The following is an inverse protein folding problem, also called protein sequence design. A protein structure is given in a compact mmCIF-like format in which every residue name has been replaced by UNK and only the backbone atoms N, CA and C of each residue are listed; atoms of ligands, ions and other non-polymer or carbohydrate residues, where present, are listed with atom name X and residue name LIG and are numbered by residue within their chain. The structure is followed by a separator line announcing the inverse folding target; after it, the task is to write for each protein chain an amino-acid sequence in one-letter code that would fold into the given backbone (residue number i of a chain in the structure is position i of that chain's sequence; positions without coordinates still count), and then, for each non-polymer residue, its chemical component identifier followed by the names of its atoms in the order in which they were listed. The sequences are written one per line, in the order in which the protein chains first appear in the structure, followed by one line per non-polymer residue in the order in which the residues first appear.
data_IF_964875543305
#
_entry.id   IF_964875543305
#
_cell.length_a   1.000
_cell.length_b   1.000
_cell.length_c   1.000
_cell.angle_alpha   90.00
_cell.angle_beta   90.00
_cell.angle_gamma   90.00
#
_symmetry.space_group_name_H-M   'P 1'
#
loop_
_entity.id
_entity.type
_entity.pdbx_description
1 polymer ?
#
# COMPACT_ATOMS: atom_id res chain seq x y z
N UNK A 1 8.87 9.61 -14.57
CA UNK A 1 6.76 9.45 -14.73
C UNK A 1 6.09 10.13 -14.27
N UNK A 2 5.03 10.68 -15.03
CA UNK A 2 3.78 11.09 -14.81
C UNK A 2 3.09 10.57 -13.73
N UNK A 3 1.54 10.44 -13.15
CA UNK A 3 0.59 9.91 -12.64
C UNK A 3 -0.33 9.60 -13.69
N UNK A 4 -0.48 9.88 -14.50
CA UNK A 4 -0.92 9.41 -15.88
C UNK A 4 -0.26 8.06 -16.70
N UNK A 5 1.13 8.16 -16.82
CA UNK A 5 2.12 7.21 -17.01
C UNK A 5 1.57 6.12 -16.26
N UNK A 6 2.23 6.48 -14.97
CA UNK A 6 2.41 5.32 -13.92
C UNK A 6 0.77 4.89 -13.52
N UNK A 7 -0.13 5.36 -13.87
CA UNK A 7 -1.71 4.77 -14.02
C UNK A 7 -2.01 4.02 -14.95
N UNK A 8 -1.38 4.41 -16.31
CA UNK A 8 -1.82 3.51 -17.36
C UNK A 8 -1.06 2.21 -17.28
N UNK A 9 0.59 2.35 -16.41
CA UNK A 9 1.13 0.97 -16.80
C UNK A 9 0.93 -0.01 -15.70
N UNK A 10 0.67 0.44 -14.72
CA UNK A 10 -0.13 0.07 -13.52
C UNK A 10 -1.33 -0.93 -14.37
N UNK A 11 -2.26 -0.17 -14.96
CA UNK A 11 -3.55 -0.87 -15.75
C UNK A 11 -2.79 -1.55 -17.06
N UNK A 12 -1.98 -1.75 -17.44
CA UNK A 12 -1.18 -2.59 -18.30
C UNK A 12 -0.98 -3.53 -17.84
N UNK A 13 -0.06 -3.92 -16.74
CA UNK A 13 0.56 -4.73 -16.27
C UNK A 13 -0.44 -5.48 -15.42
N UNK A 14 -0.95 -4.89 -14.22
CA UNK A 14 -2.00 -5.60 -13.12
C UNK A 14 -3.16 -5.83 -13.58
N UNK A 15 -4.05 -5.24 -14.63
CA UNK A 15 -5.22 -4.81 -14.58
C UNK A 15 -5.30 -6.66 -15.66
N UNK A 16 -6.43 -7.71 -15.25
CA UNK A 16 -6.73 -8.56 -15.68
C UNK A 16 -8.19 -8.59 -15.74
N UNK A 17 -8.59 -8.86 -17.38
CA UNK A 17 -10.23 -9.15 -17.41
C UNK A 17 -10.68 -10.72 -17.19
N UNK A 18 -11.59 -10.95 -16.79
CA UNK A 18 -11.76 -12.70 -16.42
C UNK A 18 -12.89 -13.08 -15.75
N UNK A 19 -13.55 -13.98 -15.25
CA UNK A 19 -14.28 -14.55 -14.59
C UNK A 19 -13.38 -14.79 -13.01
N UNK A 20 -13.04 -13.97 -12.18
CA UNK A 20 -12.02 -14.39 -10.62
C UNK A 20 -13.01 -14.96 -9.64
N UNK A 21 -13.11 -15.93 -9.02
CA UNK A 21 -13.25 -16.13 -7.55
C UNK A 21 -12.24 -15.35 -6.28
N UNK A 22 -12.86 -14.03 -5.65
CA UNK A 22 -12.14 -13.24 -5.04
C UNK A 22 -11.83 -13.91 -4.06
N UNK A 23 -10.76 -13.53 -2.89
CA UNK A 23 -10.48 -13.96 -1.55
C UNK A 23 -11.90 -14.07 -0.31
N UNK A 24 -12.52 -13.04 -0.79
CA UNK A 24 -13.94 -13.07 -0.13
C UNK A 24 -15.01 -14.26 -0.89
N UNK A 25 -14.93 -15.00 -1.38
CA UNK A 25 -15.50 -15.50 -2.35
C UNK A 25 -16.63 -15.49 -3.16
N UNK A 26 -16.64 -13.66 -3.29
CA UNK A 26 -16.95 -13.02 -4.57
C UNK A 26 -16.41 -12.99 -5.61
N UNK A 27 -17.17 -13.27 -6.61
CA UNK A 27 -17.05 -12.96 -8.13
C UNK A 27 -16.80 -11.93 -8.52
N UNK A 28 -15.84 -11.36 -9.47
CA UNK A 28 -15.61 -10.73 -10.02
C UNK A 28 -14.90 -10.59 -11.71
N UNK A 29 -15.39 -9.81 -12.40
CA UNK A 29 -15.01 -9.12 -13.61
C UNK A 29 -13.30 -9.05 -13.66
N UNK A 30 -13.03 -8.85 -13.08
CA UNK A 30 -11.35 -8.66 -13.09
C UNK A 30 -11.03 -8.40 -11.39
N UNK A 31 -9.41 -8.76 -11.86
CA UNK A 31 -8.50 -8.64 -11.16
C UNK A 31 -7.29 -7.56 -11.18
N UNK A 32 -6.67 -7.60 -9.87
CA UNK A 32 -5.30 -6.78 -10.26
C UNK A 32 -4.69 -7.55 -9.27
N UNK A 33 -3.71 -8.02 -10.19
CA UNK A 33 -2.46 -8.47 -9.99
C UNK A 33 -1.17 -7.99 -9.52
N UNK A 34 -1.03 -7.52 -7.69
CA UNK A 34 -0.51 -6.25 -7.73
C UNK A 34 1.02 -6.75 -7.89
N UNK A 35 1.82 -8.01 -7.71
CA UNK A 35 2.97 -8.38 -8.36
C UNK A 35 3.23 -7.70 -9.38
N UNK A 36 2.57 -8.05 -10.75
CA UNK A 36 3.27 -7.51 -11.89
C UNK A 36 3.45 -6.03 -12.12
N UNK A 37 3.05 -5.08 -11.21
CA UNK A 37 3.62 -3.99 -10.83
C UNK A 37 4.61 -3.81 -9.79
N UNK A 38 4.83 -4.54 -8.52
CA UNK A 38 5.34 -4.72 -7.98
C UNK A 38 7.25 -5.16 -7.87
N UNK A 39 7.09 -6.06 -9.08
CA UNK A 39 8.56 -6.59 -9.30
C UNK A 39 9.22 -5.74 -10.71
N UNK A 40 8.60 -4.87 -11.24
CA UNK A 40 8.86 -4.14 -12.07
C UNK A 40 9.60 -2.99 -11.36
N UNK A 41 10.89 -2.68 -11.88
CA UNK A 41 12.23 -1.76 -11.24
C UNK A 41 12.03 -0.63 -11.88
N UNK A 42 10.99 -0.30 -12.67
CA UNK A 42 10.39 1.27 -13.29
C UNK A 42 9.30 1.53 -12.87
N UNK A 43 8.63 0.88 -12.52
CA UNK A 43 7.20 0.70 -11.41
C UNK A 43 7.01 1.30 -9.91
N UNK A 44 8.26 0.25 -9.65
CA UNK A 44 8.85 0.04 -8.34
C UNK A 44 9.57 1.68 -7.59
N UNK A 45 10.57 2.11 -8.10
CA UNK A 45 11.09 3.27 -8.35
C UNK A 45 10.22 4.45 -8.63
N UNK A 46 9.17 4.71 -9.37
CA UNK A 46 8.45 5.65 -9.79
C UNK A 46 7.20 5.36 -8.30
N UNK A 47 6.42 4.43 -8.01
CA UNK A 47 5.88 3.89 -6.70
C UNK A 47 6.52 4.46 -5.48
N UNK A 48 8.03 4.42 -5.23
CA UNK A 48 9.01 4.83 -4.04
C UNK A 48 9.18 6.20 -3.93
N UNK A 49 9.13 6.87 -5.01
CA UNK A 49 8.71 8.64 -4.98
C UNK A 49 7.49 9.06 -4.39
N UNK A 50 6.42 8.22 -5.02
CA UNK A 50 4.80 8.69 -5.05
C UNK A 50 4.74 8.33 -3.10
N UNK A 51 5.37 7.18 -2.90
CA UNK A 51 5.20 6.67 -1.31
C UNK A 51 5.56 7.94 -0.51
N UNK A 52 7.04 8.02 -0.93
CA UNK A 52 7.96 9.64 -0.09
C UNK A 52 7.12 10.57 -0.09
N UNK A 53 6.88 11.11 -1.49
CA UNK A 53 5.65 12.40 -1.42
C UNK A 53 5.11 12.66 -0.58
N UNK A 54 3.79 11.37 -0.56
CA UNK A 54 2.83 11.36 0.24
C UNK A 54 3.17 11.33 1.66
N UNK A 55 4.01 10.72 2.40
CA UNK A 55 4.73 10.78 3.46
C UNK A 55 4.73 12.31 3.64
N UNK A 56 5.50 12.60 3.06
CA UNK A 56 5.81 13.81 3.50
C UNK A 56 4.81 15.01 3.84
N UNK A 57 4.28 14.89 2.60
CA UNK A 57 2.69 15.88 2.88
C UNK A 57 1.96 14.85 4.32
N UNK A 58 1.60 14.55 4.28
CA UNK A 58 0.49 13.98 5.10
C UNK A 58 1.18 13.44 6.35
N UNK A 59 2.23 13.03 6.25
CA UNK A 59 3.01 12.39 7.91
C UNK A 59 4.26 12.92 8.14
N UNK A 60 4.38 14.14 7.79
CA UNK A 60 5.66 15.09 8.04
C UNK A 60 6.73 14.58 9.20
N UNK A 61 5.91 13.87 9.99
CA UNK A 61 6.13 13.50 11.77
C UNK A 61 7.03 11.79 11.45
N UNK A 62 6.72 11.66 10.41
CA UNK A 62 7.15 10.24 10.19
C UNK A 62 8.51 9.68 10.70
N UNK A 63 9.36 9.02 11.20
CA UNK A 63 10.51 8.64 11.31
C UNK A 63 10.91 7.16 10.56
N UNK A 64 9.73 6.85 10.29
CA UNK A 64 10.25 5.35 9.73
C UNK A 64 8.78 4.81 8.70
N UNK A 65 8.94 4.28 8.14
CA UNK A 65 8.00 3.33 6.77
C UNK A 65 7.41 2.19 7.37
N UNK A 66 6.52 1.55 7.31
CA UNK A 66 6.74 0.04 8.29
C UNK A 66 5.49 -0.61 6.78
N UNK A 67 6.23 -1.55 5.91
CA UNK A 67 5.31 -2.65 5.09
C UNK A 67 4.73 -3.79 5.64
N UNK A 68 3.47 -4.16 5.25
CA UNK A 68 3.27 -6.07 6.38
C UNK A 68 3.79 -6.32 4.69
N UNK A 69 4.32 -8.01 5.30
CA UNK A 69 4.65 -8.93 4.77
C UNK A 69 3.53 -9.46 4.04
N UNK A 70 3.17 -9.92 2.47
CA UNK A 70 5.13 -10.24 1.62
C UNK A 70 4.80 -8.62 0.72
N UNK A 71 3.48 -8.37 -0.07
CA UNK A 71 3.61 -7.13 -1.01
C UNK A 71 4.31 -5.51 -0.60
N UNK A 72 3.41 -5.67 0.71
CA UNK A 72 4.02 -3.89 0.64
C UNK A 72 5.37 -3.74 1.10
N UNK A 73 6.30 -4.77 2.04
CA UNK A 73 7.91 -4.78 1.75
C UNK A 73 8.84 -4.63 0.67
N UNK A 74 8.29 -4.71 -0.91
CA UNK A 74 9.04 -4.31 -1.57
C UNK A 74 8.84 -2.52 -1.74
N UNK A 75 7.67 -2.26 -1.77
CA UNK A 75 7.16 -0.76 -1.69
C UNK A 75 7.71 0.08 -0.60
N UNK A 76 7.90 -0.60 0.93
CA UNK A 76 8.18 0.38 1.94
C UNK A 76 9.71 0.73 1.48
N UNK A 77 10.03 -0.75 1.41
CA UNK A 77 11.77 -0.20 0.32
C UNK A 77 12.09 0.75 -0.57
N UNK A 78 11.11 0.98 -0.99
CA UNK A 78 11.25 1.62 -2.18
C UNK A 78 10.87 3.08 -1.89
N UNK A 79 9.93 3.50 -0.98
CA UNK A 79 9.67 4.49 0.00
C UNK A 79 10.85 4.70 0.65
N UNK A 80 11.70 3.93 1.61
CA UNK A 80 12.10 4.47 1.59
C UNK A 80 14.13 4.97 1.34
N UNK A 81 13.94 4.35 0.24
CA UNK A 81 14.92 4.66 -0.42
C UNK A 81 14.71 6.19 -0.83
N UNK A 82 13.81 6.27 -1.78
CA UNK A 82 13.15 8.10 -1.70
C UNK A 82 12.92 9.16 -0.83
N UNK A 83 12.80 8.50 0.39
CA UNK A 83 12.52 9.58 1.42
C UNK A 83 13.59 9.58 2.09
N UNK A 84 14.64 8.59 2.52
CA UNK A 84 15.57 8.77 3.47
C UNK A 84 15.22 8.18 4.33
N UNK A 85 14.00 7.81 4.83
CA UNK A 85 13.67 7.10 5.72
C UNK A 85 13.71 5.15 6.23
N UNK A 86 14.04 5.03 7.68
CA UNK A 86 13.92 3.22 7.62
C UNK A 86 13.07 3.05 7.55
N UNK A 87 12.88 1.51 6.97
CA UNK A 87 11.63 1.08 7.03
C UNK A 87 11.68 -0.61 8.25
N UNK A 88 10.46 -0.63 8.92
CA UNK A 88 9.82 -1.78 9.36
C UNK A 88 9.17 -2.86 8.73
N UNK A 89 9.49 -4.45 8.61
CA UNK A 89 8.38 -5.28 8.21
C UNK A 89 7.38 -5.82 9.20
N UNK A 90 6.17 -5.82 8.59
CA UNK A 90 5.22 -6.03 10.23
C UNK A 90 4.84 -7.52 9.46
N UNK A 91 5.21 -8.66 9.96
CA UNK A 91 4.68 -10.19 9.42
C UNK A 91 2.84 -10.30 9.92
N UNK A 92 2.64 -10.89 9.25
CA UNK A 92 1.37 -11.83 9.55
C UNK A 92 1.58 -12.52 11.07
N UNK A 93 2.56 -13.09 11.47
CA UNK A 93 2.43 -13.62 12.59
C UNK A 93 4.07 -13.76 13.51
N UNK A 94 3.60 -14.42 14.76
CA UNK A 94 4.81 -13.37 15.44
C UNK A 94 5.69 -14.97 15.09
N UNK A 95 7.14 -14.62 15.52
CA UNK A 95 7.71 -16.24 15.41
C UNK A 95 7.66 -16.93 16.32
N UNK A 96 7.55 -18.38 15.68
CA UNK A 96 7.28 -19.76 17.00
C UNK A 96 8.54 -19.67 17.91
N UNK A 97 10.03 -19.09 17.58
CA UNK A 97 11.19 -19.06 17.74
C UNK A 97 11.94 -17.40 18.11
N UNK A 98 12.83 -17.17 19.07
CA UNK A 98 13.16 -16.37 19.41
C UNK A 98 12.50 -14.96 19.74
N UNK A 99 12.27 -14.29 19.74
CA UNK A 99 11.92 -13.00 20.52
C UNK A 99 9.89 -12.85 20.65
N UNK A 100 9.78 -13.63 19.80
CA UNK A 100 8.04 -13.73 19.34
C UNK A 100 7.65 -12.35 18.53
N UNK A 101 8.55 -11.80 17.97
CA UNK A 101 8.22 -10.23 17.73
C UNK A 101 7.32 -10.26 16.13
N UNK A 102 6.81 -9.64 15.74
CA UNK A 102 6.01 -9.57 14.69
C UNK A 102 6.40 -8.57 14.14
N UNK A 103 7.71 -7.71 14.53
CA UNK A 103 8.09 -6.53 13.66
C UNK A 103 9.57 -6.85 13.61
N UNK A 104 9.78 -6.65 12.45
CA UNK A 104 11.25 -7.02 12.08
C UNK A 104 11.76 -5.40 11.65
N UNK A 105 13.28 -5.41 12.37
CA UNK A 105 14.11 -4.13 12.24
C UNK A 105 14.16 -3.35 13.40
N UNK A 106 14.49 -2.43 13.56
CA UNK A 106 15.16 -0.79 14.71
C UNK A 106 13.77 0.17 15.17
N UNK A 107 13.05 0.04 15.81
CA UNK A 107 12.24 1.22 16.46
C UNK A 107 12.19 1.75 17.91
N UNK A 108 12.41 2.98 18.13
CA UNK A 108 11.98 3.48 19.78
C UNK A 108 10.09 3.35 19.83
N UNK A 109 9.86 3.06 21.13
CA UNK A 109 8.83 3.49 21.54
C UNK A 109 8.53 5.09 21.36
N UNK A 110 6.71 5.64 20.91
CA UNK A 110 6.69 6.84 20.55
C UNK A 110 7.03 7.56 19.15
N UNK A 111 7.86 7.08 18.74
CA UNK A 111 8.19 7.07 16.96
C UNK A 111 7.04 6.60 16.11
N UNK A 112 6.90 7.81 15.69
CA UNK A 112 5.96 7.88 14.28
C UNK A 112 6.20 7.21 13.13
N UNK A 113 5.47 6.07 12.56
CA UNK A 113 5.93 5.05 11.69
C UNK A 113 4.45 5.32 10.62
N UNK A 114 4.79 5.85 9.45
CA UNK A 114 3.65 5.45 8.27
C UNK A 114 3.33 4.00 7.31
N UNK A 115 2.53 3.52 7.79
CA UNK A 115 2.20 2.55 6.84
C UNK A 115 2.48 2.12 5.55
N UNK A 116 2.51 1.43 4.79
CA UNK A 116 2.62 1.34 3.37
C UNK A 116 2.00 0.00 3.09
N UNK A 117 1.18 0.39 2.29
CA UNK A 117 0.86 -1.20 1.82
C UNK A 117 0.38 -0.97 0.14
N UNK A 118 0.29 -1.99 -0.59
CA UNK A 118 0.44 -2.35 -1.99
C UNK A 118 -1.76 -1.95 -2.51
N UNK A 119 -1.76 -2.86 -2.01
CA UNK A 119 -3.66 -2.80 -2.67
C UNK A 119 -4.64 -2.83 -1.35
N UNK A 120 -5.62 -1.93 -0.67
CA UNK A 120 -6.37 -1.94 0.35
C UNK A 120 -7.13 -1.87 -0.53
N UNK A 121 -8.27 -3.16 0.35
CA UNK A 121 -10.01 -3.76 0.14
C UNK A 121 -10.86 -3.45 1.66
N UNK A 122 -10.53 -4.21 2.26
CA UNK A 122 -11.45 -3.93 3.53
C UNK A 122 -10.68 -3.65 4.60
N UNK A 123 -9.43 -3.38 4.63
CA UNK A 123 -7.69 -2.57 4.90
C UNK A 123 -7.60 -4.04 6.41
N UNK A 124 -8.41 -4.88 6.56
CA UNK A 124 -8.11 -5.61 7.48
C UNK A 124 -6.66 -6.06 7.70
N UNK A 125 -6.10 -6.56 6.80
CA UNK A 125 -4.60 -6.86 7.52
C UNK A 125 -4.00 -5.85 7.66
N UNK A 126 -4.39 -4.57 7.05
CA UNK A 126 -3.35 -2.95 7.73
C UNK A 126 -3.87 -2.29 9.17
N UNK A 127 -5.37 -2.72 9.43
CA UNK A 127 -5.32 -2.53 10.89
C UNK A 127 -5.02 -3.79 11.37
N UNK A 128 -4.44 -4.91 11.04
CA UNK A 128 -3.82 -5.78 11.94
C UNK A 128 -1.90 -5.20 12.62
N UNK A 129 -1.72 -4.94 11.19
CA UNK A 129 -0.35 -3.88 11.08
C UNK A 129 -0.54 -3.03 12.41
N UNK A 130 -1.53 -2.01 11.91
CA UNK A 130 -1.87 -0.66 12.83
C UNK A 130 -1.73 -1.21 14.85
N UNK A 131 -2.39 -2.37 14.82
CA UNK A 131 -2.36 -2.74 16.30
C UNK A 131 -1.48 -3.30 16.38
N UNK A 132 -0.73 -4.28 15.65
CA UNK A 132 0.56 -4.83 15.96
C UNK A 132 1.28 -3.72 16.48
N UNK A 133 1.96 -2.58 15.31
CA UNK A 133 2.78 -1.46 15.74
C UNK A 133 2.41 -0.90 16.80
N UNK A 134 0.99 -0.47 17.26
CA UNK A 134 0.81 0.31 18.67
C UNK A 134 1.26 -0.47 19.67
N UNK A 135 0.57 -1.82 19.38
CA UNK A 135 0.97 -2.56 20.84
C UNK A 135 2.60 -2.76 21.02
N UNK A 136 3.20 -2.23 20.00
CA UNK A 136 4.99 -2.45 20.47
C UNK A 136 5.39 -0.40 20.76
N UNK A 137 4.22 0.11 21.27
CA UNK A 137 4.57 1.41 21.32
C UNK A 137 4.62 2.24 20.18
N UNK A 138 4.55 2.22 18.90
CA UNK A 138 4.45 3.08 17.86
C UNK A 138 3.34 3.60 17.87
N UNK A 139 3.46 5.15 16.98
CA UNK A 139 2.67 6.02 16.93
C UNK A 139 2.11 5.62 15.35
N UNK A 140 0.34 5.44 15.42
CA UNK A 140 0.56 4.88 14.11
C UNK A 140 -1.13 5.93 13.54
N UNK A 141 -0.67 7.16 12.80
CA UNK A 141 -2.05 7.81 12.14
C UNK A 141 -2.34 7.83 10.79
N UNK A 142 -0.87 7.38 9.93
CA UNK A 142 -1.39 7.48 8.46
C UNK A 142 -0.66 6.17 7.61
N UNK A 143 -1.49 5.35 6.56
CA UNK A 143 -0.97 5.05 6.19
C UNK A 143 -1.46 5.44 4.37
N UNK A 144 -0.21 5.13 3.79
CA UNK A 144 -0.45 5.06 2.47
C UNK A 144 -0.74 4.09 1.62
N UNK A 145 -0.80 3.61 0.57
CA UNK A 145 -1.37 2.66 -0.47
C UNK A 145 -1.24 2.74 -1.90
N UNK A 146 -0.61 1.90 -2.57
CA UNK A 146 -0.43 2.12 -4.15
C UNK A 146 -2.41 2.22 -4.66
N UNK A 147 -2.68 1.15 -4.42
CA UNK A 147 -4.56 1.26 -4.67
C UNK A 147 -5.41 0.90 -3.21
N UNK A 148 -6.29 2.02 -3.57
CA UNK A 148 -7.62 1.72 -2.56
C UNK A 148 -8.61 0.98 -3.82
N UNK A 149 -9.37 0.05 -3.41
CA UNK A 149 -10.41 -0.34 -4.12
C UNK A 149 -11.68 0.02 -3.84
N UNK A 150 -11.36 0.72 -3.34
CA UNK A 150 -13.08 1.85 -2.28
C UNK A 150 -13.80 0.67 -1.93
N UNK A 151 -13.50 -0.42 -1.61
CA UNK A 151 -14.38 -1.42 -0.64
C UNK A 151 -14.36 -1.40 1.02
N UNK A 152 -14.59 -0.16 1.18
CA UNK A 152 -14.34 0.25 3.05
C UNK A 152 -13.27 0.67 3.96
N UNK A 153 -12.32 0.15 3.04
CA UNK A 153 -10.61 -0.05 3.88
C UNK A 153 -10.65 1.02 4.46
N UNK A 154 -10.84 2.04 4.05
CA UNK A 154 -10.47 3.66 4.35
C UNK A 154 -11.48 4.04 5.29
N UNK A 155 -12.67 3.78 5.16
CA UNK A 155 -13.75 3.88 6.58
C UNK A 155 -13.39 3.30 7.40
N UNK A 156 -12.91 1.98 7.55
CA UNK A 156 -12.03 0.78 8.43
C UNK A 156 -11.16 1.29 9.35
N UNK A 157 -9.80 1.70 8.48
CA UNK A 157 -8.76 3.13 9.25
C UNK A 157 -9.18 3.98 9.60
N UNK A 158 -10.43 4.66 9.73
CA UNK A 158 -10.42 5.99 9.68
C UNK A 158 -11.38 5.81 11.15
N UNK A 159 -12.00 4.94 11.41
CA UNK A 159 -12.34 4.16 12.43
C UNK A 159 -11.78 4.42 13.81
N UNK A 160 -10.15 3.64 13.27
CA UNK A 160 -8.80 3.79 14.08
C UNK A 160 -8.13 4.67 14.61
N UNK A 161 -8.62 5.52 13.84
CA UNK A 161 -7.63 7.18 13.80
C UNK A 161 -6.34 6.81 13.01
N UNK A 162 -6.63 6.34 11.71
CA UNK A 162 -5.63 6.33 10.64
C UNK A 162 -5.83 6.40 9.35
N UNK A 163 -5.44 7.47 8.84
CA UNK A 163 -5.77 7.87 7.16
C UNK A 163 -5.27 7.23 6.77
N UNK A 164 -6.13 7.03 5.71
CA UNK A 164 -5.99 6.40 4.47
C UNK A 164 -5.00 7.13 2.94
N UNK A 165 -4.08 7.28 2.62
CA UNK A 165 -3.83 7.74 1.89
C UNK A 165 -3.11 7.28 0.69
N UNK A 166 -4.35 7.11 -1.13
CA UNK A 166 -3.92 6.08 -2.02
C UNK A 166 -3.30 7.03 -2.69
N UNK A 167 -2.24 6.62 -3.55
CA UNK A 167 -1.59 7.03 -4.69
C UNK A 167 -3.22 7.06 -5.90
N UNK A 168 -3.63 5.88 -6.00
CA UNK A 168 -4.89 6.01 -7.17
C UNK A 168 -5.76 5.02 -6.05
N UNK A 169 -6.92 5.57 -6.91
CA UNK A 169 -8.37 4.66 -6.57
C UNK A 169 -8.76 3.77 -7.96
N UNK A 170 -9.22 2.53 -7.37
CA UNK A 170 -9.66 1.44 -8.56
C UNK A 170 -10.31 2.17 -9.46
N UNK A 171 -11.06 3.19 -9.08
CA UNK A 171 -12.43 4.16 -10.38
C UNK A 171 -11.35 4.65 -11.10
N UNK A 172 -10.49 5.24 -11.23
CA UNK A 172 -9.27 6.05 -11.54
C UNK A 172 -8.91 5.18 -12.64
N UNK A 173 -8.27 3.56 -12.34
CA UNK A 173 -7.60 2.97 -13.06
C UNK A 173 -8.39 2.27 -14.28
N UNK A 174 -9.46 2.11 -14.04
CA UNK A 174 -10.40 1.33 -14.51
C UNK A 174 -10.81 2.54 -15.65
N UNK A 175 -11.13 3.64 -15.13
CA UNK A 175 -11.67 4.64 -16.15
C UNK A 175 -10.81 5.31 -17.67
N UNK A 176 -9.38 5.02 -16.93
CA UNK A 176 -8.34 5.73 -18.04
C UNK A 176 -8.79 4.54 -19.28
N UNK A 177 -9.31 3.75 -19.21
CA UNK A 177 -9.40 2.98 -20.90
C UNK A 177 -10.77 3.50 -21.73
N UNK A 178 -11.58 4.50 -21.06
CA UNK A 178 -12.44 5.30 -21.91
C UNK A 178 -12.09 6.09 -22.86
N UNK A 179 -10.76 6.95 -22.31
CA UNK A 179 -10.10 8.27 -22.99
C UNK A 179 -9.55 7.81 -23.95
N UNK A 180 -8.89 6.35 -24.27
CA UNK A 180 -7.80 5.36 -25.24
C UNK A 180 -9.20 5.39 -26.41
N UNK A 181 -10.34 4.89 -26.30
CA UNK A 181 -11.11 3.92 -27.22
C UNK A 181 -11.89 4.85 -28.15
N UNK A 182 -11.80 6.36 -27.91
CA UNK A 182 -12.48 6.92 -29.00
C UNK A 182 -11.52 8.09 -29.33
N UNK A 183 -10.47 7.65 -30.44
CA UNK A 183 -10.19 8.66 -31.56
C UNK A 183 -10.37 8.92 -32.67
N UNK A 184 -12.49 8.46 -32.65
CA UNK A 184 -12.79 9.34 -33.73
C UNK A 184 -13.99 9.51 -33.76
N UNK A 185 -14.54 10.62 -33.08
CA UNK A 185 -15.96 10.97 -33.04
C UNK A 185 -15.79 12.81 -34.14
#
# INVERSE_FOLDING_TARGET
MTDDELRGAIREHAYLEGDFVLRSGRRSRYYLDKYRFETRPELLGALGERIAALVEEHEPEATRLAGPELGAVALAAAGSLASGLPFLIVRKEAKEYSTGNRIEGVFEPGETVCLVEDVVTSGGALLASVEALREAGAVVRTAVCVIDREEGGADALARQAVRLRPIFRASEIMQSAKSAANPHG
#
